data_IF_185518659792
#
_entry.id   IF_185518659792
#
_cell.length_a   1.000
_cell.length_b   1.000
_cell.length_c   1.000
_cell.angle_alpha   90.00
_cell.angle_beta   90.00
_cell.angle_gamma   90.00
#
_symmetry.space_group_name_H-M   'P 1'
#
loop_
_entity.id
_entity.type
_entity.pdbx_description
1 polymer ?
#
# COMPACT_ATOMS: atom_id res chain seq x y z
N UNK A 1 51.33 -40.05 13.94
CA UNK A 1 50.30 -38.58 14.60
C UNK A 1 49.05 -38.64 14.40
N UNK A 2 48.03 -39.03 15.08
CA UNK A 2 46.79 -39.44 14.90
C UNK A 2 46.20 -38.28 14.48
N UNK A 3 45.95 -38.38 12.89
CA UNK A 3 44.24 -37.64 12.12
C UNK A 3 43.09 -38.49 12.45
N UNK A 4 42.30 -38.37 13.97
CA UNK A 4 41.20 -38.98 13.99
C UNK A 4 40.09 -37.85 13.65
N UNK A 5 40.45 -36.81 13.66
CA UNK A 5 39.13 -35.67 13.50
C UNK A 5 38.67 -35.40 12.28
N UNK A 6 39.22 -35.80 11.41
CA UNK A 6 39.19 -35.24 10.07
C UNK A 6 37.59 -36.24 9.59
N UNK A 7 37.02 -37.31 10.03
CA UNK A 7 35.81 -37.76 9.80
C UNK A 7 34.52 -37.11 10.54
N UNK A 8 34.74 -36.28 11.80
CA UNK A 8 33.71 -35.78 11.99
C UNK A 8 33.15 -34.64 11.67
N UNK A 9 34.41 -33.89 10.69
CA UNK A 9 34.27 -32.49 10.40
C UNK A 9 33.73 -32.39 9.40
N UNK A 10 33.58 -33.46 8.32
CA UNK A 10 33.29 -33.76 7.44
C UNK A 10 31.56 -33.68 7.23
N UNK A 11 31.16 -34.65 8.06
CA UNK A 11 29.67 -34.87 8.47
C UNK A 11 28.79 -33.92 9.31
N UNK A 12 29.49 -33.01 9.40
CA UNK A 12 29.06 -31.89 10.52
C UNK A 12 29.42 -30.86 9.36
N UNK A 13 29.80 -30.30 8.51
CA UNK A 13 30.08 -29.39 7.62
C UNK A 13 28.64 -29.96 6.16
N UNK A 14 28.74 -31.20 6.40
CA UNK A 14 27.65 -31.54 5.32
C UNK A 14 25.91 -30.82 5.78
N UNK A 15 25.99 -31.28 7.32
CA UNK A 15 24.78 -30.74 8.18
C UNK A 15 24.90 -29.29 8.47
N UNK A 16 26.23 -28.59 8.21
CA UNK A 16 26.01 -27.05 8.30
C UNK A 16 25.75 -26.63 6.83
N UNK A 17 25.79 -27.30 5.93
CA UNK A 17 25.54 -26.72 4.92
C UNK A 17 23.99 -27.14 4.43
N UNK A 18 23.36 -28.59 4.89
CA UNK A 18 22.03 -28.70 5.22
C UNK A 18 21.23 -27.69 5.50
N UNK A 19 21.72 -27.41 7.07
CA UNK A 19 20.37 -26.15 7.68
C UNK A 19 20.95 -24.48 6.88
N UNK A 20 21.97 -24.27 6.32
CA UNK A 20 22.24 -22.98 5.57
C UNK A 20 21.30 -22.89 4.39
N UNK A 21 21.37 -24.02 3.44
CA UNK A 21 20.28 -24.33 2.42
C UNK A 21 19.25 -23.87 2.70
N UNK A 22 18.58 -25.05 3.81
CA UNK A 22 16.87 -24.62 4.43
C UNK A 22 16.77 -23.32 4.57
N UNK A 23 17.76 -22.48 5.57
CA UNK A 23 17.66 -21.38 6.13
C UNK A 23 16.99 -20.17 4.74
N UNK A 24 18.21 -20.59 3.87
CA UNK A 24 17.90 -19.96 2.32
C UNK A 24 16.50 -20.04 1.99
N UNK A 25 15.66 -21.35 2.07
CA UNK A 25 14.79 -21.63 0.99
C UNK A 25 13.39 -21.32 1.45
N UNK A 26 13.89 -21.19 2.98
CA UNK A 26 12.85 -20.16 3.95
C UNK A 26 12.93 -19.21 3.64
N UNK A 27 13.77 -18.19 3.57
CA UNK A 27 13.54 -17.07 3.34
C UNK A 27 13.43 -16.80 1.60
N UNK A 28 13.69 -17.46 0.72
CA UNK A 28 13.12 -17.12 -0.12
C UNK A 28 11.35 -17.26 -0.59
N UNK A 29 11.51 -18.28 0.30
CA UNK A 29 9.77 -18.71 -0.35
C UNK A 29 8.77 -17.90 0.86
N UNK A 30 9.37 -17.14 1.84
CA UNK A 30 8.79 -15.58 2.40
C UNK A 30 8.80 -14.51 1.39
N UNK A 31 9.97 -13.98 0.86
CA UNK A 31 10.39 -12.97 0.08
C UNK A 31 9.49 -13.01 -0.93
N UNK A 32 9.42 -14.12 -2.02
CA UNK A 32 8.38 -14.90 -2.65
C UNK A 32 6.97 -14.44 -2.60
N UNK A 33 6.32 -15.33 -1.35
CA UNK A 33 5.01 -14.68 -0.80
C UNK A 33 4.62 -13.62 -0.54
N UNK A 34 5.64 -12.57 0.01
CA UNK A 34 5.28 -10.95 0.12
C UNK A 34 5.16 -10.29 -0.72
N UNK A 35 6.21 -10.70 -1.91
CA UNK A 35 6.35 -9.70 -3.11
C UNK A 35 4.68 -10.47 -4.12
N UNK A 36 4.83 -11.53 -3.99
CA UNK A 36 3.52 -11.79 -4.25
C UNK A 36 1.57 -11.25 -4.13
N UNK A 37 2.19 -10.59 -2.85
CA UNK A 37 0.95 -10.40 -2.37
C UNK A 37 0.94 -8.78 -2.07
N UNK A 38 1.63 -7.98 -1.79
CA UNK A 38 2.17 -6.92 -2.25
C UNK A 38 1.86 -6.29 -4.12
N UNK A 39 2.38 -7.34 -4.59
CA UNK A 39 2.00 -6.68 -6.17
C UNK A 39 0.26 -7.20 -6.45
N UNK A 40 -0.22 -8.05 -6.10
CA UNK A 40 -1.98 -7.80 -5.64
C UNK A 40 -2.56 -6.94 -5.15
N UNK A 41 -1.86 -6.84 -3.82
CA UNK A 41 -2.55 -5.67 -3.22
C UNK A 41 -2.06 -4.09 -4.21
N UNK A 42 -1.13 -3.89 -5.07
CA UNK A 42 -1.30 -2.96 -5.15
C UNK A 42 -2.34 -3.25 -6.64
N UNK A 43 -2.48 -3.99 -7.64
CA UNK A 43 -3.08 -3.69 -8.30
C UNK A 43 -4.58 -3.63 -7.95
N UNK A 44 -4.94 -4.22 -6.80
CA UNK A 44 -6.34 -4.27 -6.24
C UNK A 44 -6.33 -2.51 -5.74
N UNK A 45 -5.65 -1.93 -4.96
CA UNK A 45 -5.51 0.03 -5.18
C UNK A 45 -5.67 0.27 -6.81
N UNK A 46 -4.71 -0.12 -7.74
CA UNK A 46 -5.24 0.50 -9.04
C UNK A 46 -6.31 0.69 -9.58
N UNK A 47 -6.96 -0.73 -9.59
CA UNK A 47 -8.76 -1.12 -9.72
C UNK A 47 -9.19 -0.23 -9.19
N UNK A 48 -9.43 0.20 -7.79
CA UNK A 48 -9.83 0.77 -6.99
C UNK A 48 -10.01 2.00 -7.13
N UNK A 49 -8.83 2.71 -7.28
CA UNK A 49 -8.70 3.67 -7.48
C UNK A 49 -9.08 4.73 -8.67
N UNK A 50 -9.00 3.82 -10.19
CA UNK A 50 -9.16 3.94 -11.33
C UNK A 50 -11.01 4.33 -11.12
N UNK A 51 -11.43 3.15 -10.47
CA UNK A 51 -13.20 3.19 -10.63
C UNK A 51 -13.44 4.73 -9.96
N UNK A 52 -12.58 5.34 -8.44
CA UNK A 52 -12.92 6.52 -8.08
C UNK A 52 -12.58 7.82 -9.45
N UNK A 53 -12.06 7.56 -10.32
CA UNK A 53 -11.21 8.56 -10.83
C UNK A 53 -12.29 8.30 -11.99
N UNK A 54 -12.71 7.12 -12.81
CA UNK A 54 -13.97 7.49 -13.31
C UNK A 54 -14.96 8.25 -12.99
N UNK A 55 -15.52 8.00 -11.90
CA UNK A 55 -16.18 8.77 -11.13
C UNK A 55 -16.44 10.05 -10.89
N UNK A 56 -15.53 10.22 -10.86
CA UNK A 56 -14.48 11.65 -10.19
C UNK A 56 -14.85 12.96 -11.58
N UNK A 57 -14.92 11.61 -12.59
CA UNK A 57 -14.16 12.49 -14.12
C UNK A 57 -15.70 12.93 -14.78
N UNK A 58 -16.64 11.84 -14.49
CA UNK A 58 -18.10 11.65 -14.69
C UNK A 58 -18.64 13.06 -14.15
N UNK A 59 -18.97 14.27 -15.41
CA UNK A 59 -19.61 15.39 -14.78
C UNK A 59 -21.11 15.27 -14.84
N UNK A 60 -21.73 14.48 -15.06
CA UNK A 60 -23.55 14.34 -14.85
C UNK A 60 -23.76 14.08 -13.29
N UNK A 61 -23.01 13.28 -12.84
CA UNK A 61 -23.15 12.93 -11.76
C UNK A 61 -23.18 13.54 -9.98
N UNK A 62 -23.82 14.60 -9.13
CA UNK A 62 -23.52 14.94 -8.30
C UNK A 62 -23.09 14.28 -6.91
N UNK A 63 -23.48 12.99 -7.03
CA UNK A 63 -23.27 12.30 -5.63
C UNK A 63 -23.04 10.51 -6.09
N UNK A 64 -22.59 10.38 -5.92
CA UNK A 64 -22.37 8.62 -6.24
C UNK A 64 -21.68 7.91 -5.22
N UNK A 65 -21.82 6.55 -5.24
CA UNK A 65 -21.24 5.34 -4.01
C UNK A 65 -20.42 4.39 -4.43
N UNK A 66 -19.39 4.89 -4.29
CA UNK A 66 -18.17 3.34 -4.92
C UNK A 66 -18.04 2.94 -4.08
N UNK A 67 -18.54 0.89 -4.73
CA UNK A 67 -17.99 0.36 -3.60
C UNK A 67 -17.03 -0.57 -3.94
N UNK A 68 -16.51 -1.64 -2.87
CA UNK A 68 -15.95 -2.44 -3.49
C UNK A 68 -14.20 -2.20 -3.39
N UNK A 69 -13.86 -0.52 -2.55
CA UNK A 69 -12.40 -0.61 -2.66
C UNK A 69 -11.42 -1.18 -1.68
N UNK A 70 -10.68 -1.35 -2.39
CA UNK A 70 -9.28 -2.67 -2.09
C UNK A 70 -8.34 -1.85 -2.07
N UNK A 71 -6.97 -2.45 -2.11
CA UNK A 71 -7.30 -3.99 -0.59
C UNK A 71 -7.50 -4.00 0.87
N UNK A 72 -8.26 -4.56 1.09
CA UNK A 72 -8.05 -4.65 2.93
C UNK A 72 -7.41 -4.21 3.28
N UNK A 73 -6.54 -4.14 4.57
CA UNK A 73 -5.27 -3.12 5.33
C UNK A 73 -4.94 -2.04 5.36
N UNK A 74 -5.38 -1.62 3.79
CA UNK A 74 -4.54 -0.52 2.89
C UNK A 74 -5.28 1.13 3.91
N UNK A 75 -5.01 2.05 3.33
CA UNK A 75 -5.97 3.41 3.72
C UNK A 75 -6.42 3.97 2.52
N UNK A 76 -7.05 4.78 2.40
CA UNK A 76 -7.59 5.54 1.30
C UNK A 76 -6.95 7.23 1.92
N UNK A 77 -5.86 8.03 1.20
CA UNK A 77 -5.63 9.26 1.68
C UNK A 77 -6.14 10.37 0.58
N UNK A 78 -6.21 11.41 1.19
CA UNK A 78 -6.07 12.78 0.68
C UNK A 78 -5.00 13.45 0.76
N UNK A 79 -3.76 14.06 -0.07
CA UNK A 79 -3.08 14.59 -0.40
C UNK A 79 -3.41 16.16 -0.56
N UNK A 80 -4.26 17.32 -0.13
CA UNK A 80 -4.40 17.98 -0.04
C UNK A 80 -3.95 19.76 0.11
N UNK A 81 -2.90 19.14 1.37
CA UNK A 81 -2.03 20.30 2.04
C UNK A 81 -0.11 20.55 1.29
N UNK A 82 0.27 21.09 1.90
CA UNK A 82 1.43 21.54 1.26
C UNK A 82 2.37 19.68 1.03
N UNK A 83 2.03 19.02 2.24
CA UNK A 83 3.20 17.75 2.12
C UNK A 83 2.42 16.80 0.95
N UNK A 84 2.95 16.23 0.27
CA UNK A 84 2.44 15.21 -0.67
C UNK A 84 3.54 14.41 -1.34
N UNK A 85 3.28 13.13 -1.70
CA UNK A 85 4.17 12.28 -2.03
C UNK A 85 4.70 13.04 -4.02
N UNK A 86 5.88 12.87 -3.87
CA UNK A 86 6.19 12.72 -5.53
C UNK A 86 5.31 12.89 -6.34
N UNK A 87 5.03 11.73 -5.89
CA UNK A 87 3.53 10.74 -7.39
C UNK A 87 2.38 12.32 -7.80
N UNK A 88 2.33 12.67 -6.79
CA UNK A 88 1.53 14.19 -7.15
C UNK A 88 1.99 14.97 -7.25
N UNK A 89 2.93 15.34 -7.79
CA UNK A 89 3.78 16.63 -8.59
C UNK A 89 3.24 18.25 -7.33
N UNK A 90 2.82 18.39 -6.47
CA UNK A 90 2.45 19.46 -5.70
C UNK A 90 0.65 19.51 -5.87
N UNK A 91 -0.17 18.90 -6.97
CA UNK A 91 -1.45 19.20 -7.51
C UNK A 91 -2.47 18.38 -5.83
N UNK A 92 -3.33 18.06 -6.10
CA UNK A 92 -4.24 17.22 -5.11
C UNK A 92 -4.34 15.98 -5.41
N UNK A 93 -4.32 15.40 -4.52
CA UNK A 93 -4.53 13.50 -5.34
C UNK A 93 -4.54 12.75 -4.06
N UNK A 94 -5.59 11.93 -4.73
CA UNK A 94 -6.00 10.59 -3.62
C UNK A 94 -5.10 9.56 -3.74
N UNK A 95 -4.79 8.89 -2.62
CA UNK A 95 -3.84 7.80 -2.88
C UNK A 95 -4.16 6.55 -1.45
N UNK A 96 -4.07 5.21 -2.36
CA UNK A 96 -4.18 4.12 -1.76
C UNK A 96 -2.72 3.31 -1.32
N UNK A 97 -2.91 3.37 0.01
CA UNK A 97 -1.24 2.44 0.55
C UNK A 97 -1.88 2.38 1.50
N UNK A 98 -0.53 1.54 2.02
CA UNK A 98 -0.69 0.59 3.35
C UNK A 98 -0.27 2.17 4.52
N UNK A 99 -0.71 1.21 6.01
CA UNK A 99 -0.57 2.24 7.14
C UNK A 99 0.62 2.07 7.55
N UNK A 100 1.28 2.97 7.77
CA UNK A 100 2.63 2.72 8.08
C UNK A 100 2.28 2.89 9.94
N UNK A 101 2.31 2.05 10.90
CA UNK A 101 2.02 2.63 12.56
C UNK A 101 2.89 3.60 12.47
N UNK A 102 2.93 4.20 13.27
CA UNK A 102 4.11 5.41 13.90
C UNK A 102 3.61 5.74 15.15
N UNK A 103 4.28 5.31 16.15
CA UNK A 103 4.33 5.52 17.73
C UNK A 103 4.74 6.63 18.00
N UNK A 104 5.22 7.88 17.30
CA UNK A 104 6.51 9.41 17.54
C UNK A 104 5.85 10.43 16.66
N UNK A 105 4.60 11.18 17.24
CA UNK A 105 4.39 12.83 16.81
C UNK A 105 4.91 13.55 15.53
N UNK A 106 5.55 13.19 14.39
CA UNK A 106 6.10 13.46 13.01
C UNK A 106 5.21 12.82 11.96
N UNK A 107 4.07 13.09 12.03
CA UNK A 107 3.41 12.02 11.39
C UNK A 107 2.91 12.06 9.79
N UNK A 108 3.98 12.65 8.87
CA UNK A 108 3.37 12.95 7.91
C UNK A 108 4.51 12.67 6.70
N UNK A 109 5.98 12.27 7.02
CA UNK A 109 7.11 12.36 6.32
C UNK A 109 7.07 10.58 5.72
N UNK A 110 6.66 9.28 6.45
CA UNK A 110 6.52 8.09 6.69
C UNK A 110 5.51 7.70 5.46
N UNK A 111 4.84 8.55 6.17
CA UNK A 111 3.13 7.84 4.84
C UNK A 111 3.18 8.21 3.83
N UNK A 112 3.96 9.85 3.41
CA UNK A 112 4.28 10.26 2.51
C UNK A 112 4.97 9.46 1.41
N UNK A 113 6.07 8.86 1.92
CA UNK A 113 7.27 7.54 1.26
C UNK A 113 6.62 6.21 1.24
N UNK A 114 5.49 5.56 1.61
CA UNK A 114 5.13 4.71 1.51
C UNK A 114 4.18 4.99 0.61
N UNK A 115 3.13 5.46 0.26
CA UNK A 115 2.50 6.06 -0.53
C UNK A 115 3.24 6.22 -2.09
N UNK A 116 4.55 6.81 -2.12
CA UNK A 116 5.65 6.84 -3.23
C UNK A 116 6.35 5.74 -3.16
N UNK A 117 6.34 4.86 -2.67
CA UNK A 117 7.40 3.51 -2.92
C UNK A 117 6.11 2.14 -3.12
N UNK A 118 5.45 2.04 -2.50
CA UNK A 118 3.99 1.14 -2.62
C UNK A 118 2.93 0.93 -2.88
N UNK A 119 2.30 2.49 -3.04
CA UNK A 119 0.61 2.83 -2.40
C UNK A 119 0.95 3.25 -4.26
N UNK A 120 -0.44 3.81 -4.50
CA UNK A 120 -1.11 4.04 -6.19
C UNK A 120 -1.41 5.69 -5.75
N UNK A 121 -1.37 6.18 -6.03
CA UNK A 121 -2.01 8.16 -6.65
C UNK A 121 -2.66 8.57 -7.43
N UNK A 122 -3.04 9.25 -7.36
CA UNK A 122 -4.19 9.86 -8.80
C UNK A 122 -4.24 11.12 -8.79
N UNK A 123 -4.14 11.93 -9.47
CA UNK A 123 -4.23 13.66 -9.58
C UNK A 123 -6.00 13.56 -9.86
N UNK A 124 -6.24 14.58 -8.64
CA UNK A 124 -7.93 14.71 -8.45
C UNK A 124 -7.64 16.68 -8.06
N UNK A 125 -7.91 17.44 -9.08
CA UNK A 125 -7.80 18.46 -8.82
C UNK A 125 -9.35 18.74 -8.25
N UNK A 126 -9.17 19.52 -7.18
CA UNK A 126 -10.04 20.59 -6.03
C UNK A 126 -10.15 19.49 -4.81
N UNK A 127 -9.74 18.49 -5.01
CA UNK A 127 -10.21 17.56 -3.76
C UNK A 127 -10.05 18.06 -1.76
N UNK A 128 -11.23 18.09 -1.82
CA UNK A 128 -11.28 18.33 0.02
C UNK A 128 -10.61 17.31 0.79
N UNK A 129 -9.33 17.95 1.34
CA UNK A 129 -8.54 16.89 2.46
C UNK A 129 -10.13 16.67 3.58
N UNK A 130 -9.85 14.90 3.32
CA UNK A 130 -10.38 14.21 4.71
C UNK A 130 -9.64 13.68 5.35
N UNK A 131 -7.89 13.59 5.59
CA UNK A 131 -7.00 12.93 6.14
C UNK A 131 -6.96 11.43 5.22
N UNK A 132 -7.52 10.48 6.25
CA UNK A 132 -7.70 8.94 5.81
C UNK A 132 -9.00 8.03 6.42
N UNK A 133 -8.96 7.46 5.19
CA UNK A 133 -10.38 6.22 5.76
C UNK A 133 -9.59 4.99 5.24
N UNK A 134 -9.72 3.90 6.63
CA UNK A 134 -9.46 2.93 6.97
C UNK A 134 -10.20 1.53 5.79
N UNK A 135 -9.46 0.95 4.61
CA UNK A 135 -10.18 -0.14 3.90
C UNK A 135 -10.49 -1.18 5.23
N UNK A 136 -11.31 -1.82 6.13
CA UNK A 136 -11.84 -2.34 6.61
C UNK A 136 -11.93 -3.64 5.45
N UNK A 137 -12.09 -4.95 6.13
CA UNK A 137 -12.09 -6.62 5.94
C UNK A 137 -13.52 -6.30 4.92
N UNK A 138 -13.61 -6.52 3.67
CA UNK A 138 -13.08 -7.32 2.62
C UNK A 138 -12.95 -6.00 1.92
N UNK A 139 -13.74 -5.23 1.84
CA UNK A 139 -13.17 -3.88 0.67
C UNK A 139 -13.95 -2.97 1.71
N UNK A 140 -14.38 -1.35 1.36
CA UNK A 140 -15.33 -0.43 2.13
C UNK A 140 -15.96 -0.05 0.93
N UNK A 141 -17.27 1.21 1.15
CA UNK A 141 -17.56 1.80 0.14
C UNK A 141 -17.57 3.46 0.71
N UNK A 142 -17.27 4.01 -0.58
CA UNK A 142 -17.20 5.56 -0.33
C UNK A 142 -18.13 6.22 -1.01
N UNK A 143 -18.88 7.54 -0.73
CA UNK A 143 -19.09 8.43 -1.00
C UNK A 143 -18.34 9.50 -1.80
N UNK A 144 -18.86 10.02 -3.33
CA UNK A 144 -17.93 11.34 -3.51
C UNK A 144 -19.06 11.97 -3.83
N UNK A 145 -19.15 13.11 -3.44
CA UNK A 145 -19.94 14.40 -3.46
C UNK A 145 -18.97 15.14 -4.46
N UNK A 146 -19.88 16.20 -5.72
CA UNK A 146 -19.25 16.76 -6.45
C UNK A 146 -20.41 18.16 -6.43
N UNK A 147 -19.33 19.29 -5.96
CA UNK A 147 -19.76 20.44 -5.74
C UNK A 147 -19.37 21.37 -7.03
N UNK A 148 -19.93 22.49 -7.59
CA UNK A 148 -19.27 23.24 -8.27
C UNK A 148 -17.77 23.51 -8.44
N UNK A 149 -17.39 23.74 -7.06
CA UNK A 149 -15.70 23.84 -7.04
C UNK A 149 -15.40 23.27 -6.09
N UNK A 150 -15.30 22.07 -5.59
CA UNK A 150 -15.06 20.76 -4.88
C UNK A 150 -15.31 19.30 -5.07
N UNK A 151 -14.80 18.12 -4.84
CA UNK A 151 -14.72 16.80 -5.05
C UNK A 151 -14.67 16.67 -3.06
N UNK A 152 -15.52 16.00 -2.39
CA UNK A 152 -15.67 15.37 -1.33
C UNK A 152 -15.78 14.08 -1.25
N UNK A 153 -14.77 13.04 -0.56
CA UNK A 153 -15.10 11.39 -0.15
C UNK A 153 -14.88 11.53 0.99
N UNK A 154 -15.70 10.74 1.35
CA UNK A 154 -16.73 10.02 2.52
C UNK A 154 -16.87 8.57 3.15
N UNK A 155 -16.32 7.83 3.45
CA UNK A 155 -16.61 6.27 4.57
C UNK A 155 -17.92 6.85 4.31
N UNK A 156 -18.99 5.75 3.28
CA UNK A 156 -20.26 5.22 3.75
C UNK A 156 -20.52 4.52 4.96
#
# INVERSE_FOLDING_TARGET
MKKKGFLLAEETLKMILAVIAIGFLAFFLTSLYFNSVDNQNRIKAEASLERLKDVIMNEEVSTEVVSDITPAGWNLFSFAGEKKPNSCSGENCLCICDDVVDTILFVTDRQIKECDGKGICEIVPELEDFGEIKIESPSISVEVLKSESKIIIRKK
#
